data_IF_813060312770
#
_entry.id   IF_813060312770
#
_cell.length_a   1.000
_cell.length_b   1.000
_cell.length_c   1.000
_cell.angle_alpha   90.00
_cell.angle_beta   90.00
_cell.angle_gamma   90.00
#
_symmetry.space_group_name_H-M   'P 1'
#
loop_
_entity.id
_entity.type
_entity.pdbx_description
1 polymer ?
#
# COMPACT_ATOMS: atom_id res chain seq x y z
N UNK A 1 23.60 17.98 -11.94
CA UNK A 1 22.10 18.81 -10.97
C UNK A 1 21.89 17.46 -10.26
N UNK A 2 22.37 17.54 -9.08
CA UNK A 2 22.28 16.93 -7.59
C UNK A 2 21.57 17.48 -6.30
N UNK A 3 20.33 17.57 -6.91
CA UNK A 3 19.47 18.25 -5.68
C UNK A 3 19.27 17.47 -5.01
N UNK A 4 19.89 17.29 -3.74
CA UNK A 4 19.40 16.34 -2.48
C UNK A 4 18.61 16.92 -1.63
N UNK A 5 17.23 16.23 -1.77
CA UNK A 5 15.92 16.81 -1.60
C UNK A 5 15.86 16.58 0.13
N UNK A 6 16.09 17.29 1.23
CA UNK A 6 15.74 16.35 2.09
C UNK A 6 14.59 15.54 2.40
N UNK A 7 14.62 14.67 3.47
CA UNK A 7 13.89 13.76 3.58
C UNK A 7 13.21 14.54 4.89
N UNK A 8 11.84 14.41 4.84
CA UNK A 8 10.58 14.96 6.32
C UNK A 8 11.08 14.45 7.11
N UNK A 9 11.60 14.92 8.12
CA UNK A 9 11.59 14.03 9.42
C UNK A 9 10.20 13.96 10.37
N UNK A 10 9.24 14.94 9.75
CA UNK A 10 8.26 14.16 11.01
C UNK A 10 7.05 14.01 9.45
N UNK A 11 6.74 12.67 9.46
CA UNK A 11 5.78 12.29 8.45
C UNK A 11 4.37 12.63 8.93
N UNK A 12 3.37 12.49 8.16
CA UNK A 12 2.13 12.62 8.73
C UNK A 12 1.34 11.72 9.19
N UNK A 13 0.65 11.66 9.89
CA UNK A 13 0.13 10.35 10.74
C UNK A 13 -1.22 10.32 10.17
N UNK A 14 -1.60 9.06 10.41
CA UNK A 14 -2.91 8.69 9.03
C UNK A 14 -3.81 8.63 10.10
N UNK A 15 -5.06 9.13 9.68
CA UNK A 15 -6.03 9.79 10.43
C UNK A 15 -7.16 8.74 10.09
N UNK A 16 -7.36 7.64 9.45
CA UNK A 16 -7.74 6.38 8.88
C UNK A 16 -6.92 5.35 8.62
N UNK A 17 -8.06 4.28 8.08
CA UNK A 17 -7.18 3.11 7.51
C UNK A 17 -8.04 2.12 6.84
N UNK A 18 -8.22 1.85 5.63
CA UNK A 18 -8.86 0.45 5.04
C UNK A 18 -8.43 -0.72 4.97
N UNK A 19 -8.87 -1.54 5.47
CA UNK A 19 -8.36 -2.81 5.79
C UNK A 19 -8.97 -3.93 4.70
N UNK A 20 -7.51 -4.38 4.18
CA UNK A 20 -8.26 -5.26 3.82
C UNK A 20 -7.80 -6.98 4.39
N UNK A 21 -8.86 -7.94 3.88
CA UNK A 21 -8.78 -9.52 5.01
C UNK A 21 -8.92 -10.26 4.30
N UNK A 22 -7.45 -11.24 5.09
CA UNK A 22 -7.68 -12.20 3.88
C UNK A 22 -7.48 -12.72 2.41
N UNK A 23 -6.55 -11.45 2.02
CA UNK A 23 -6.65 -11.76 0.64
C UNK A 23 -6.07 -12.56 -0.10
N UNK A 24 -6.76 -13.81 -0.93
CA UNK A 24 -6.01 -15.11 -1.72
C UNK A 24 -6.09 -14.54 -3.20
N UNK A 25 -5.25 -14.14 -3.97
CA UNK A 25 -5.03 -13.18 -5.19
C UNK A 25 -3.76 -13.19 -5.99
N UNK A 26 -3.59 -14.15 -7.18
CA UNK A 26 -2.41 -13.94 -7.57
C UNK A 26 -1.22 -15.13 -6.15
N UNK A 27 -0.34 -14.17 -6.57
CA UNK A 27 0.84 -14.51 -5.24
C UNK A 27 0.63 -14.21 -3.50
N UNK A 28 -0.68 -13.43 -3.55
CA UNK A 28 -0.98 -13.17 -2.37
C UNK A 28 -1.38 -14.45 -1.88
N UNK A 29 -1.42 -14.78 -0.14
CA UNK A 29 -1.13 -15.79 0.23
C UNK A 29 -2.00 -15.36 1.74
N UNK A 30 -3.17 -15.47 2.03
CA UNK A 30 -4.09 -14.72 3.16
C UNK A 30 -4.01 -13.56 3.65
N UNK A 31 -3.33 -12.40 3.15
CA UNK A 31 -3.13 -11.04 3.02
C UNK A 31 -3.34 -10.22 4.09
N UNK A 32 -3.81 -10.13 5.16
CA UNK A 32 -4.22 -9.26 5.71
C UNK A 32 -3.56 -7.79 6.49
N UNK A 33 -4.18 -6.84 5.64
CA UNK A 33 -3.37 -5.17 6.19
C UNK A 33 -4.06 -4.03 5.76
N UNK A 34 -3.76 -3.05 6.65
CA UNK A 34 -4.53 -1.98 6.89
C UNK A 34 -3.56 -1.03 6.27
N UNK A 35 -4.66 -0.11 5.41
CA UNK A 35 -4.15 0.60 4.32
C UNK A 35 -4.42 2.09 4.44
N UNK A 36 -3.21 3.03 5.04
CA UNK A 36 -3.52 4.15 6.02
C UNK A 36 -3.88 5.29 5.00
N UNK A 37 -4.79 6.44 5.12
CA UNK A 37 -5.32 6.97 4.31
C UNK A 37 -4.56 8.33 4.78
N UNK A 38 -4.97 9.50 3.98
CA UNK A 38 -4.04 10.91 3.89
C UNK A 38 -3.28 11.29 4.29
N UNK A 39 -2.07 9.69 4.12
CA UNK A 39 -0.30 9.67 4.00
C UNK A 39 0.08 9.29 2.58
N UNK A 40 1.08 9.08 2.32
CA UNK A 40 1.85 8.57 1.35
C UNK A 40 2.30 7.17 1.65
N UNK A 41 1.64 6.13 1.13
CA UNK A 41 1.76 4.84 1.28
C UNK A 41 2.63 4.55 0.50
N UNK A 42 3.69 3.76 0.21
CA UNK A 42 4.54 3.00 -0.45
C UNK A 42 4.71 1.65 -0.36
N UNK A 43 3.72 0.64 -1.18
CA UNK A 43 4.16 -0.80 -1.10
C UNK A 43 5.40 -1.11 -2.10
N UNK A 44 6.05 -1.84 -1.77
CA UNK A 44 7.66 -2.10 -1.98
C UNK A 44 7.66 -4.04 -2.01
N UNK A 45 8.94 -4.00 -2.50
CA UNK A 45 9.13 -5.70 -2.38
C UNK A 45 9.31 -6.21 -3.41
N UNK A 46 10.14 -7.21 -3.20
CA UNK A 46 10.97 -8.33 -4.24
C UNK A 46 9.96 -8.42 -5.87
N UNK A 47 10.78 -8.85 -6.79
CA UNK A 47 9.65 -9.20 -7.80
C UNK A 47 9.02 -10.31 -7.83
N UNK A 48 7.80 -10.57 -8.18
CA UNK A 48 6.51 -11.56 -7.62
C UNK A 48 6.16 -11.47 -6.36
N UNK A 49 6.53 -10.59 -5.56
CA UNK A 49 5.98 -10.23 -3.99
C UNK A 49 4.58 -10.01 -4.02
N UNK A 50 3.52 -9.97 -5.14
CA UNK A 50 2.26 -9.65 -5.01
C UNK A 50 1.86 -8.16 -4.81
N UNK A 51 2.72 -7.40 -4.87
CA UNK A 51 2.47 -5.79 -5.25
C UNK A 51 1.23 -5.58 -5.89
N UNK A 52 1.51 -5.73 -7.31
CA UNK A 52 0.51 -5.09 -7.88
C UNK A 52 -0.98 -5.54 -7.90
N UNK A 53 -0.57 -6.82 -7.98
CA UNK A 53 -2.21 -7.75 -6.49
C UNK A 53 -2.53 -7.52 -6.05
N UNK A 54 -1.92 -6.77 -4.43
CA UNK A 54 -2.46 -6.15 -3.30
C UNK A 54 -3.31 -4.91 -3.99
N UNK A 55 -2.32 -3.90 -4.68
CA UNK A 55 -3.26 -2.70 -5.15
C UNK A 55 -4.03 -2.43 -6.09
N UNK A 56 -3.63 -3.38 -7.31
CA UNK A 56 -4.56 -3.50 -8.71
C UNK A 56 -5.24 -4.18 -8.56
N UNK A 57 -5.46 -5.65 -8.11
CA UNK A 57 -6.41 -6.46 -8.14
C UNK A 57 -7.70 -6.61 -6.47
N UNK A 58 -7.00 -6.21 -5.38
CA UNK A 58 -7.42 -6.28 -4.65
C UNK A 58 -8.11 -4.89 -4.28
N UNK A 59 -7.11 -4.26 -3.48
CA UNK A 59 -7.72 -2.58 -2.87
C UNK A 59 -8.65 -1.98 -3.99
N UNK A 60 -7.83 -1.37 -5.16
CA UNK A 60 -8.64 -0.86 -6.21
C UNK A 60 -10.09 -1.32 -6.65
N UNK A 61 -10.17 -2.64 -6.35
CA UNK A 61 -11.26 -3.35 -6.62
C UNK A 61 -12.18 -3.48 -5.78
N UNK A 62 -11.94 -3.27 -4.55
CA UNK A 62 -12.63 -3.34 -3.23
C UNK A 62 -13.36 -1.97 -2.75
N UNK A 63 -12.23 -1.07 -3.07
CA UNK A 63 -12.63 0.39 -2.62
C UNK A 63 -12.79 1.59 -3.67
N UNK A 64 -13.55 0.95 -5.13
CA UNK A 64 -13.93 1.42 -6.51
C UNK A 64 -15.39 2.18 -5.84
N UNK A 65 -14.89 3.14 -6.28
CA UNK A 65 -16.49 3.91 -6.06
C UNK A 65 -18.00 3.51 -6.77
#
# INVERSE_FOLDING_TARGET
MNEVIPVKENPRIPTRYLPIKDSNCHNLKSVSVDIPLNVLTVVTGVAGSGKSSLIRDVFAKEYAE
#
